data_IF_725750459265
#
_entry.id   IF_725750459265
#
_cell.length_a   1.000
_cell.length_b   1.000
_cell.length_c   1.000
_cell.angle_alpha   90.00
_cell.angle_beta   90.00
_cell.angle_gamma   90.00
#
_symmetry.space_group_name_H-M   'P 1'
#
loop_
_entity.id
_entity.type
_entity.pdbx_description
1 polymer ?
#
# COMPACT_ATOMS: atom_id res chain seq x y z
N UNK A 1 0.11 -11.19 -8.75
CA UNK A 1 0.75 -10.38 -10.10
C UNK A 1 2.03 -9.02 -9.96
N UNK A 2 2.90 -9.11 -10.03
CA UNK A 2 3.86 -8.31 -10.04
C UNK A 2 4.63 -8.17 -11.46
N UNK A 3 4.28 -6.57 -11.71
CA UNK A 3 4.98 -5.93 -13.15
C UNK A 3 5.98 -5.01 -12.91
N UNK A 4 6.71 -4.84 -14.22
CA UNK A 4 7.63 -3.95 -13.82
C UNK A 4 7.79 -3.11 -14.91
N UNK A 5 7.82 -2.19 -15.02
CA UNK A 5 7.73 -1.09 -16.33
C UNK A 5 9.08 0.27 -15.95
N UNK A 6 9.94 -0.02 -16.51
CA UNK A 6 11.58 0.51 -16.10
C UNK A 6 11.46 0.49 -14.74
N UNK A 7 11.68 1.49 -14.14
CA UNK A 7 11.60 2.10 -13.01
C UNK A 7 10.27 1.74 -11.88
N UNK A 8 9.07 1.27 -12.10
CA UNK A 8 7.93 1.56 -11.67
C UNK A 8 7.54 -0.24 -11.65
N UNK A 9 6.96 -0.59 -10.34
CA UNK A 9 6.64 -1.79 -9.75
C UNK A 9 5.38 -1.72 -9.79
N UNK A 10 4.44 -2.78 -9.82
CA UNK A 10 3.34 -2.18 -10.08
C UNK A 10 3.07 -4.04 -9.32
N UNK A 11 2.55 -3.73 -8.24
CA UNK A 11 1.69 -5.23 -7.54
C UNK A 11 0.30 -5.40 -7.52
N UNK A 12 -0.36 -6.47 -8.22
CA UNK A 12 -1.79 -6.73 -8.76
C UNK A 12 -1.99 -7.56 -7.57
N UNK A 13 -2.89 -7.95 -6.50
CA UNK A 13 -3.20 -8.72 -5.57
C UNK A 13 -4.60 -9.13 -6.19
N UNK A 14 -4.77 -10.04 -6.08
CA UNK A 14 -6.64 -10.38 -6.50
C UNK A 14 -6.83 -11.98 -5.08
N UNK A 15 -7.97 -11.53 -5.13
CA UNK A 15 -8.29 -12.69 -3.77
C UNK A 15 -10.31 -12.94 -3.76
N UNK A 16 -10.25 -13.87 -3.65
CA UNK A 16 -11.66 -14.76 -3.67
C UNK A 16 -11.73 -14.39 -1.96
N UNK A 17 -12.87 -14.46 -1.33
CA UNK A 17 -13.40 -14.33 0.17
C UNK A 17 -14.39 -14.55 -0.06
N UNK A 18 -15.03 -15.40 -0.01
CA UNK A 18 -16.64 -15.87 0.09
C UNK A 18 -17.30 -15.90 1.02
N UNK A 19 -16.64 -16.03 2.45
CA UNK A 19 -16.76 -16.08 4.13
C UNK A 19 -16.75 -14.52 4.70
N UNK A 20 -16.19 -13.64 3.86
CA UNK A 20 -15.73 -12.34 3.79
C UNK A 20 -15.09 -12.27 5.16
N UNK A 21 -14.14 -13.33 5.72
CA UNK A 21 -12.94 -13.00 6.70
C UNK A 21 -12.48 -12.14 6.63
N UNK A 22 -11.39 -11.80 7.31
CA UNK A 22 -10.92 -10.54 7.52
C UNK A 22 -9.59 -11.07 6.32
N UNK A 23 -9.03 -9.91 5.43
CA UNK A 23 -8.31 -9.87 4.49
C UNK A 23 -7.28 -9.08 5.13
N UNK A 24 -5.76 -9.53 5.16
CA UNK A 24 -4.86 -8.23 5.54
C UNK A 24 -3.93 -8.58 4.49
N UNK A 25 -3.45 -7.45 3.12
CA UNK A 25 -2.40 -8.20 1.98
C UNK A 25 -1.15 -6.44 2.66
N UNK A 26 -0.65 -7.07 2.91
CA UNK A 26 1.09 -6.68 3.50
C UNK A 26 1.89 -6.65 2.58
N UNK A 27 2.52 -5.21 2.87
CA UNK A 27 3.72 -4.88 1.92
C UNK A 27 5.07 -4.51 3.51
N UNK A 28 5.94 -5.54 2.97
CA UNK A 28 7.13 -5.24 3.93
C UNK A 28 7.72 -4.13 3.35
N UNK A 29 8.57 -3.33 3.99
CA UNK A 29 9.17 -2.11 3.82
C UNK A 29 10.52 -2.07 4.40
N UNK A 30 11.76 -1.87 3.56
CA UNK A 30 13.21 -1.78 4.78
C UNK A 30 13.43 0.13 4.45
N UNK A 31 12.62 0.39 5.44
CA UNK A 31 12.38 1.48 5.72
C UNK A 31 11.70 2.22 6.69
N UNK A 32 11.46 3.37 6.79
CA UNK A 32 11.21 4.11 7.39
C UNK A 32 9.88 4.94 7.20
N UNK A 33 8.60 5.22 7.95
CA UNK A 33 7.36 5.67 7.59
C UNK A 33 7.91 7.15 7.70
N UNK A 34 7.90 8.02 6.29
CA UNK A 34 7.31 9.72 6.48
C UNK A 34 6.09 9.86 7.31
N UNK A 35 6.28 10.74 8.00
CA UNK A 35 4.87 11.31 8.45
C UNK A 35 4.04 11.93 7.26
N UNK A 36 2.63 11.71 7.27
CA UNK A 36 1.61 11.84 6.39
C UNK A 36 0.80 12.97 6.65
N UNK A 37 1.38 14.06 6.89
CA UNK A 37 0.04 15.28 7.60
C UNK A 37 -1.48 14.95 7.22
N UNK A 38 -2.19 14.83 8.41
CA UNK A 38 -3.70 15.75 8.10
C UNK A 38 -4.88 14.38 7.80
N UNK A 39 -4.48 13.35 7.45
CA UNK A 39 -5.66 12.42 7.00
C UNK A 39 -5.27 10.69 7.96
N UNK A 40 -4.19 10.26 8.12
CA UNK A 40 -3.70 9.03 9.07
C UNK A 40 -4.34 9.33 10.54
N UNK A 41 -5.24 8.40 11.08
CA UNK A 41 -5.51 8.57 12.12
C UNK A 41 -4.51 7.43 12.92
N UNK A 42 -4.20 7.97 14.35
CA UNK A 42 -3.53 7.55 15.30
C UNK A 42 -4.80 6.11 15.51
N UNK A 43 -4.44 4.92 15.71
CA UNK A 43 -4.89 3.67 16.07
C UNK A 43 -4.26 2.22 17.32
N UNK A 44 -4.87 3.04 18.82
CA UNK A 44 -3.63 2.81 19.66
C UNK A 44 -4.59 1.53 20.30
N UNK A 45 -6.08 1.44 19.81
CA UNK A 45 -6.69 -0.06 20.79
C UNK A 45 -6.10 -1.34 19.86
N UNK A 46 -5.48 -2.49 20.56
CA UNK A 46 -5.45 -3.49 19.82
C UNK A 46 -5.79 -4.51 20.72
N UNK A 47 -6.71 -5.63 20.72
CA UNK A 47 -6.46 -6.48 21.18
C UNK A 47 -5.73 -7.54 21.80
N UNK A 48 -4.86 -7.93 22.81
CA UNK A 48 -4.18 -8.52 22.80
C UNK A 48 -4.43 -10.04 21.92
N UNK A 49 -5.09 -10.18 21.75
CA UNK A 49 -5.07 -11.19 20.53
C UNK A 49 -5.38 -11.33 19.69
N UNK A 50 -5.34 -9.93 19.18
CA UNK A 50 -4.98 -9.40 17.42
C UNK A 50 -3.10 -9.44 17.21
N UNK A 51 -3.01 -9.96 15.76
CA UNK A 51 -1.93 -10.07 15.35
C UNK A 51 -1.07 -8.22 15.69
N UNK A 52 -2.26 -7.88 15.27
CA UNK A 52 -1.73 -6.45 15.29
C UNK A 52 -1.44 -5.43 16.60
N UNK A 53 -1.03 -6.27 17.85
CA UNK A 53 -0.84 -5.90 19.22
C UNK A 53 0.70 -5.86 18.77
N UNK A 54 1.27 -6.45 17.95
CA UNK A 54 2.50 -6.48 18.06
C UNK A 54 3.25 -5.71 17.19
N UNK A 55 2.91 -4.29 16.59
CA UNK A 55 3.13 -3.43 15.71
C UNK A 55 2.61 -2.25 16.64
N UNK A 56 3.67 -0.91 16.71
CA UNK A 56 3.93 -0.11 16.53
C UNK A 56 3.72 0.81 16.19
N UNK A 57 3.20 2.33 16.56
CA UNK A 57 2.71 3.23 16.00
C UNK A 57 1.98 3.51 14.67
N UNK A 58 1.08 2.65 14.53
CA UNK A 58 -0.24 2.06 13.90
C UNK A 58 -0.97 3.46 13.74
N UNK A 59 -0.98 3.48 12.33
CA UNK A 59 -2.02 4.59 11.56
C UNK A 59 -2.57 4.61 10.32
N UNK A 60 -3.99 4.46 10.67
CA UNK A 60 -5.07 4.49 9.78
C UNK A 60 -5.59 5.04 9.32
N UNK A 61 -6.18 4.91 7.74
CA UNK A 61 -6.96 5.72 6.89
C UNK A 61 -7.74 4.74 6.25
N UNK A 62 -9.30 5.14 6.38
CA UNK A 62 -10.58 4.46 5.11
C UNK A 62 -9.56 4.38 3.59
N UNK A 63 -9.55 3.69 2.74
CA UNK A 63 -8.90 3.57 1.45
C UNK A 63 -10.34 4.42 0.43
N UNK A 64 -9.40 5.42 0.08
CA UNK A 64 -9.95 6.40 -1.34
C UNK A 64 -9.78 5.62 -2.68
N UNK A 65 -9.91 6.40 -3.67
CA UNK A 65 -9.39 5.77 -4.96
C UNK A 65 -8.22 5.43 -4.84
N UNK A 66 -7.20 6.34 -4.64
CA UNK A 66 -5.81 6.18 -4.67
C UNK A 66 -5.38 6.98 -3.38
N UNK A 67 -4.25 6.62 -3.10
CA UNK A 67 -3.62 6.71 -1.76
C UNK A 67 -2.33 6.92 -2.02
N UNK A 68 -1.69 7.88 -1.61
CA UNK A 68 0.23 7.71 -1.41
C UNK A 68 0.63 7.73 -0.02
N UNK A 69 1.55 6.80 -0.01
CA UNK A 69 2.43 6.29 1.10
C UNK A 69 4.08 6.76 0.90
N UNK A 70 3.91 7.53 1.59
CA UNK A 70 5.22 7.81 1.60
C UNK A 70 6.12 7.47 2.31
N UNK A 71 7.58 6.81 1.94
CA UNK A 71 8.40 6.17 2.88
C UNK A 71 10.23 6.17 2.90
N UNK A 72 10.95 6.33 3.40
CA UNK A 72 12.24 6.35 3.09
C UNK A 72 12.87 5.21 3.35
N UNK A 73 13.67 5.03 2.35
CA UNK A 73 14.50 3.64 2.80
C UNK A 73 15.31 3.20 3.45
N UNK A 74 16.13 2.47 3.84
CA UNK A 74 17.22 2.67 4.57
C UNK A 74 18.36 3.08 4.12
N UNK A 75 18.49 3.00 2.43
CA UNK A 75 19.75 3.74 1.84
C UNK A 75 19.36 5.51 1.80
N UNK A 76 18.25 5.88 2.77
CA UNK A 76 18.00 7.42 2.81
C UNK A 76 16.58 7.85 1.61
N UNK A 77 17.05 6.98 0.64
CA UNK A 77 15.95 7.41 -0.42
C UNK A 77 14.65 7.47 -0.65
N UNK A 78 13.70 8.50 -0.71
CA UNK A 78 12.25 8.37 -0.16
C UNK A 78 11.52 8.06 -1.41
N UNK A 79 10.68 7.44 -1.08
CA UNK A 79 9.48 6.59 -1.85
C UNK A 79 8.68 6.55 -2.14
N UNK A 80 7.64 7.03 -2.87
CA UNK A 80 6.11 6.58 -2.64
C UNK A 80 5.06 5.62 -3.03
N UNK A 81 4.65 5.39 -2.27
CA UNK A 81 3.63 3.64 -2.80
C UNK A 81 2.71 4.51 -2.74
N UNK A 82 2.15 4.10 -4.19
CA UNK A 82 0.73 4.55 -4.23
C UNK A 82 -0.41 3.23 -4.31
N UNK A 83 -1.65 3.18 -3.52
CA UNK A 83 -2.14 2.14 -3.21
C UNK A 83 -4.04 2.55 -3.30
N UNK A 84 -4.51 1.76 -4.65
CA UNK A 84 -5.81 1.60 -4.87
C UNK A 84 -6.55 -0.04 -4.79
N UNK A 85 -7.84 -0.34 -4.11
CA UNK A 85 -8.44 -1.42 -3.84
C UNK A 85 -9.91 -1.24 -4.22
N UNK A 86 -10.16 -2.47 -4.32
CA UNK A 86 -12.09 -2.20 -5.49
C UNK A 86 -12.97 -2.59 -4.09
N UNK A 87 -12.36 -2.32 -2.80
CA UNK A 87 -13.67 -2.25 -1.65
C UNK A 87 -13.31 -0.90 -1.20
N UNK A 88 -14.54 -0.50 -1.36
CA UNK A 88 -14.52 0.97 -0.77
C UNK A 88 -14.71 1.15 0.95
N UNK A 89 -14.45 -0.23 1.33
CA UNK A 89 -14.63 -0.30 2.62
C UNK A 89 -13.43 -0.50 3.11
N UNK A 90 -12.48 -0.94 2.53
CA UNK A 90 -11.01 -1.10 3.18
C UNK A 90 -10.46 0.11 3.72
N UNK A 91 -9.56 0.06 4.56
CA UNK A 91 -8.66 0.84 5.42
C UNK A 91 -7.16 0.22 5.20
N UNK A 92 -6.61 1.32 4.86
CA UNK A 92 -4.89 1.07 4.75
C UNK A 92 -3.98 1.15 6.35
N UNK A 93 -3.75 0.99 6.33
CA UNK A 93 -2.87 0.66 7.80
C UNK A 93 -1.17 1.29 7.84
N UNK A 94 -0.58 2.42 7.99
CA UNK A 94 0.92 2.05 8.12
C UNK A 94 1.60 1.58 9.41
N UNK A 95 2.21 0.94 9.59
CA UNK A 95 2.24 0.19 11.39
C UNK A 95 4.25 0.35 10.84
N UNK A 96 4.39 0.20 12.51
CA UNK A 96 5.91 -0.50 12.72
C UNK A 96 5.77 -1.23 13.51
N UNK A 97 7.26 -2.33 13.41
CA UNK A 97 6.73 -3.66 13.78
C UNK A 97 8.22 -4.83 13.73
N UNK A 98 8.43 -5.34 14.41
CA UNK A 98 9.61 -6.52 14.16
C UNK A 98 10.08 -6.70 12.95
N UNK A 99 11.02 -6.76 12.65
CA UNK A 99 12.00 -7.76 11.47
C UNK A 99 11.40 -9.08 11.89
N UNK A 100 11.66 -10.09 10.96
CA UNK A 100 11.86 -11.90 11.03
C UNK A 100 13.22 -11.84 10.46
N UNK A 101 14.06 -11.90 10.78
CA UNK A 101 14.35 -11.83 12.29
C UNK A 101 14.58 -10.08 12.97
N UNK A 102 14.06 -10.67 14.64
CA UNK A 102 13.83 -8.91 14.92
C UNK A 102 15.44 -8.29 15.64
N UNK A 103 16.18 -8.12 14.88
CA UNK A 103 17.06 -7.02 14.83
C UNK A 103 16.72 -5.69 14.63
N UNK A 104 16.00 -5.88 13.59
CA UNK A 104 15.60 -4.36 13.21
C UNK A 104 13.97 -3.93 13.31
N UNK A 105 13.45 -2.81 13.44
CA UNK A 105 12.16 -2.65 13.01
C UNK A 105 12.19 -2.25 11.42
N UNK A 106 10.60 -2.79 10.69
CA UNK A 106 10.17 -2.72 9.68
C UNK A 106 9.34 -1.30 9.14
N UNK A 107 9.02 -0.95 8.55
CA UNK A 107 7.48 -0.49 8.03
C UNK A 107 6.38 -1.26 7.35
N UNK A 108 5.41 -1.18 7.68
CA UNK A 108 4.90 -2.15 7.01
C UNK A 108 3.28 -1.55 6.24
N UNK A 109 3.08 -1.25 5.34
CA UNK A 109 1.63 -1.53 4.78
C UNK A 109 0.61 -1.78 4.32
N UNK A 110 -0.44 -1.75 4.96
CA UNK A 110 -1.44 -2.70 4.87
C UNK A 110 -2.74 -2.52 4.31
N UNK A 111 -3.88 -3.23 3.47
CA UNK A 111 -5.02 -2.77 3.06
C UNK A 111 -5.73 -4.33 3.93
N UNK A 112 -6.45 -3.61 4.52
CA UNK A 112 -7.83 -4.21 5.34
C UNK A 112 -8.84 -4.52 4.89
N UNK A 113 -9.34 -5.73 4.51
CA UNK A 113 -11.00 -5.70 3.35
C UNK A 113 -11.11 -6.75 4.03
N UNK A 114 -12.64 -6.79 3.82
CA UNK A 114 -13.68 -7.74 4.36
C UNK A 114 -14.62 -8.39 2.97
N UNK A 115 -14.34 -7.66 1.81
CA UNK A 115 -15.02 -7.83 0.71
C UNK A 115 -14.71 -9.18 -0.18
N UNK A 116 -15.94 -9.99 -0.55
CA UNK A 116 -16.41 -10.65 -0.93
C UNK A 116 -15.56 -11.33 -2.30
N UNK A 117 -15.02 -10.40 -2.76
CA UNK A 117 -13.90 -10.14 -4.24
C UNK A 117 -12.59 -9.26 -3.91
N UNK A 118 -11.95 -9.05 -3.99
CA UNK A 118 -10.35 -8.28 -3.49
C UNK A 118 -9.87 -7.72 -4.38
N UNK A 119 -9.66 -6.91 -4.97
CA UNK A 119 -8.06 -6.63 -5.81
C UNK A 119 -7.67 -5.29 -5.34
N UNK A 120 -6.33 -5.76 -5.01
CA UNK A 120 -5.24 -4.29 -4.46
C UNK A 120 -4.42 -4.16 -5.58
N UNK A 121 -4.07 -2.86 -5.65
CA UNK A 121 -2.72 -2.57 -6.81
C UNK A 121 -2.29 -1.87 -5.71
N UNK A 122 -0.50 -2.02 -5.83
CA UNK A 122 0.42 -1.25 -4.99
C UNK A 122 0.94 -0.80 -6.35
N UNK A 123 1.77 0.66 -6.19
CA UNK A 123 2.45 1.20 -7.72
C UNK A 123 3.68 1.61 -6.76
N UNK A 124 4.81 1.22 -6.87
CA UNK A 124 6.16 1.83 -5.76
C UNK A 124 7.13 2.71 -7.42
N UNK A 125 7.40 3.73 -6.91
CA UNK A 125 8.17 4.10 -8.10
C UNK A 125 9.75 3.72 -7.77
N UNK A 126 10.15 3.19 -8.18
CA UNK A 126 12.17 3.16 -7.63
C UNK A 126 12.84 4.00 -8.51
N UNK A 127 12.71 4.84 -9.32
CA UNK A 127 13.66 5.88 -10.23
C UNK A 127 14.42 6.25 -9.15
N UNK A 128 15.81 6.48 -9.57
CA UNK A 128 16.90 7.39 -8.74
C UNK A 128 17.03 8.44 -8.30
N UNK A 129 15.98 9.72 -9.41
CA UNK A 129 15.13 10.96 -8.96
C UNK A 129 14.49 11.11 -8.36
N UNK A 130 14.05 12.24 -7.42
CA UNK A 130 11.95 11.55 -6.61
C UNK A 130 11.55 12.23 -7.52
N UNK A 131 10.25 11.51 -7.08
CA UNK A 131 9.12 12.25 -7.45
C UNK A 131 8.82 12.23 -8.77
N UNK A 132 9.11 11.00 -9.84
CA UNK A 132 8.88 10.72 -11.38
C UNK A 132 6.98 10.49 -11.20
N UNK A 133 6.98 9.83 -9.89
CA UNK A 133 5.51 9.50 -10.18
C UNK A 133 4.52 10.21 -9.05
N UNK A 134 4.32 11.79 -9.50
CA UNK A 134 3.44 12.77 -8.70
C UNK A 134 2.01 12.07 -9.49
N UNK A 135 0.85 12.48 -8.32
CA UNK A 135 -0.12 12.29 -8.57
C UNK A 135 -0.90 10.92 -9.24
N UNK A 136 -0.39 9.96 -8.94
CA UNK A 136 -0.61 8.30 -9.27
C UNK A 136 -2.38 8.43 -9.15
N UNK A 137 -3.07 8.42 -10.55
CA UNK A 137 -4.45 7.86 -10.50
C UNK A 137 -4.00 6.09 -10.50
N UNK A 138 -4.71 5.53 -9.86
CA UNK A 138 -5.09 4.15 -9.85
C UNK A 138 -6.61 3.74 -10.50
N UNK A 139 -7.49 3.14 -11.56
CA UNK A 139 -9.11 2.96 -12.02
C UNK A 139 -8.26 1.71 -11.89
N UNK A 140 -9.49 0.50 -10.89
CA UNK A 140 -9.72 -0.64 -11.00
C UNK A 140 -11.12 -0.82 -11.72
N UNK A 141 -11.25 -1.05 -12.85
CA UNK A 141 -12.38 -1.33 -13.63
C UNK A 141 -12.28 -3.31 -13.63
N UNK A 142 -13.54 -3.46 -14.64
CA UNK A 142 -13.70 -5.07 -14.26
C UNK A 142 -12.74 -5.88 -14.57
N UNK A 143 -12.16 -5.47 -15.46
CA UNK A 143 -10.97 -6.53 -15.91
C UNK A 143 -9.74 -5.97 -16.01
N UNK A 144 -9.32 -4.98 -15.65
CA UNK A 144 -8.40 -3.96 -16.10
C UNK A 144 -7.90 -2.93 -14.92
N UNK A 145 -6.83 -2.76 -14.43
CA UNK A 145 -5.89 -1.49 -13.62
C UNK A 145 -5.47 -0.73 -14.99
N UNK A 146 -5.90 0.62 -14.71
CA UNK A 146 -5.42 1.91 -15.56
C UNK A 146 -4.30 2.76 -14.46
N UNK A 147 -3.06 3.18 -14.62
CA UNK A 147 -2.20 3.35 -13.56
C UNK A 147 -1.86 5.22 -14.66
N UNK A 148 -2.16 5.79 -14.37
CA UNK A 148 -1.99 7.32 -15.00
C UNK A 148 -1.03 8.35 -14.02
N UNK A 149 0.40 8.88 -14.15
CA UNK A 149 0.31 9.95 -13.36
C UNK A 149 0.89 11.51 -14.09
N UNK A 150 0.43 12.60 -13.79
CA UNK A 150 1.21 14.05 -14.18
C UNK A 150 2.24 14.25 -15.15
N UNK A 151 3.23 13.11 -14.45
CA UNK A 151 4.91 13.18 -15.09
C UNK A 151 5.21 12.30 -16.19
N UNK A 152 3.99 11.25 -16.87
CA UNK A 152 4.05 10.63 -17.30
C UNK A 152 2.65 10.27 -18.48
N UNK A 153 3.46 10.29 -19.43
CA UNK A 153 2.55 10.64 -21.14
C UNK A 153 1.96 9.47 -21.19
N UNK A 154 2.15 8.27 -20.62
CA UNK A 154 1.40 6.79 -21.21
C UNK A 154 0.90 6.03 -20.22
N UNK A 155 -0.71 5.99 -20.11
CA UNK A 155 -1.52 5.03 -18.99
C UNK A 155 -0.59 3.56 -19.39
N UNK A 156 -0.35 3.20 -18.41
CA UNK A 156 -0.15 1.80 -18.38
C UNK A 156 -1.29 1.13 -18.29
N UNK A 157 -2.00 0.19 -19.06
CA UNK A 157 -3.18 -0.99 -18.93
C UNK A 157 -2.52 -2.42 -18.99
N UNK A 158 -3.29 -2.78 -17.49
CA UNK A 158 -3.37 -4.03 -17.65
C UNK A 158 -4.44 -4.98 -17.14
N UNK A 159 -4.66 -6.14 -18.04
CA UNK A 159 -5.47 -7.10 -17.64
C UNK A 159 -4.89 -7.75 -16.13
N UNK A 160 -6.44 -7.72 -15.24
CA UNK A 160 -6.65 -8.28 -14.02
C UNK A 160 -6.92 -10.09 -14.16
#
# INVERSE_FOLDING_TARGET
MVIVYEHIVVDITRVTNPNRRQLDNILHIDGERLATTGSYLPQCDFDKSDPMFYFSECFVRPMGRTLAAPFRTLMGKKIQIHCACSDPKAKLHQLQGPANPPLTSLSYLKTRSRAPEFISVHVIDLHPEEDLMRNVFISLRQNTVNIASDLQREIFTHPI
#
